data_IF_665432614092
#
_entry.id   IF_665432614092
#
_cell.length_a   1.000
_cell.length_b   1.000
_cell.length_c   1.000
_cell.angle_alpha   90.00
_cell.angle_beta   90.00
_cell.angle_gamma   90.00
#
_symmetry.space_group_name_H-M   'P 1'
#
loop_
_entity.id
_entity.type
_entity.pdbx_description
1 polymer ?
#
# COMPACT_ATOMS: atom_id res chain seq x y z
N UNK A 1 3.48 -1.00 20.86
CA UNK A 1 4.24 0.58 21.70
C UNK A 1 3.13 1.54 20.73
N UNK A 2 1.82 1.87 21.43
CA UNK A 2 1.11 3.19 20.81
C UNK A 2 1.78 4.34 21.31
N UNK A 3 2.13 4.14 19.80
CA UNK A 3 2.40 6.31 19.30
C UNK A 3 1.02 7.22 19.52
N UNK A 4 1.24 8.42 20.29
CA UNK A 4 0.45 9.58 20.78
C UNK A 4 0.71 10.52 19.94
N UNK A 5 -0.12 10.60 19.05
CA UNK A 5 0.26 11.90 17.79
C UNK A 5 0.11 13.02 18.77
N UNK A 6 -0.59 12.92 19.71
CA UNK A 6 -0.36 14.44 20.59
C UNK A 6 1.33 14.20 21.13
N UNK A 7 1.96 13.46 21.31
CA UNK A 7 3.47 13.75 22.13
C UNK A 7 4.66 13.99 20.77
N UNK A 8 3.94 13.87 19.55
CA UNK A 8 4.99 14.14 18.29
C UNK A 8 5.17 15.99 18.06
N UNK A 9 6.23 15.70 18.46
CA UNK A 9 6.95 17.39 18.04
C UNK A 9 6.92 17.99 16.74
N UNK A 10 7.49 16.86 15.57
CA UNK A 10 7.43 16.76 14.24
C UNK A 10 7.24 15.99 13.67
N UNK A 11 6.81 15.52 12.08
CA UNK A 11 7.10 14.67 11.66
C UNK A 11 8.78 13.96 11.28
N UNK A 12 9.26 14.90 11.28
CA UNK A 12 10.78 14.49 11.20
C UNK A 12 11.14 13.51 12.31
N UNK A 13 10.97 14.28 13.77
CA UNK A 13 10.95 13.71 14.69
C UNK A 13 10.55 12.18 14.74
N UNK A 14 9.19 12.06 14.41
CA UNK A 14 8.78 11.07 14.07
C UNK A 14 9.36 10.06 13.28
N UNK A 15 9.76 10.11 12.19
CA UNK A 15 10.82 9.66 11.21
C UNK A 15 11.96 9.16 11.62
N UNK A 16 12.73 9.79 12.75
CA UNK A 16 13.79 9.54 12.94
C UNK A 16 13.61 8.47 14.31
N UNK A 17 12.84 8.35 15.23
CA UNK A 17 12.54 7.73 16.11
C UNK A 17 12.10 6.51 15.23
N UNK A 18 11.13 6.32 14.07
CA UNK A 18 10.96 5.42 13.42
C UNK A 18 12.43 4.11 12.80
N UNK A 19 13.18 5.00 12.38
CA UNK A 19 14.23 4.88 11.53
C UNK A 19 15.27 4.40 12.92
N UNK A 20 15.05 4.85 14.33
CA UNK A 20 15.97 4.28 15.10
C UNK A 20 15.05 3.07 15.47
N UNK A 21 13.70 2.66 15.52
CA UNK A 21 13.38 0.99 15.75
C UNK A 21 13.72 0.18 14.43
N UNK A 22 14.10 0.74 13.24
CA UNK A 22 14.38 -0.51 12.25
C UNK A 22 15.64 -0.47 12.66
N UNK A 23 16.57 0.03 12.56
CA UNK A 23 18.10 0.37 12.92
C UNK A 23 18.63 -0.98 13.85
N UNK A 24 17.25 -1.07 14.80
CA UNK A 24 17.47 -2.12 15.97
C UNK A 24 17.24 -4.04 15.70
N UNK A 25 16.64 -3.51 14.46
CA UNK A 25 15.70 -4.39 13.99
C UNK A 25 14.28 -4.74 14.47
N UNK A 26 13.97 -3.99 14.94
CA UNK A 26 12.20 -3.88 15.18
C UNK A 26 11.63 -3.71 14.01
N UNK A 27 11.73 -4.25 12.70
CA UNK A 27 10.75 -3.68 11.69
C UNK A 27 9.60 -3.72 11.73
N UNK A 28 9.14 -4.35 12.74
CA UNK A 28 7.57 -4.93 12.90
C UNK A 28 7.00 -3.20 13.64
N UNK A 29 7.47 -2.85 14.43
CA UNK A 29 7.20 -1.86 15.24
C UNK A 29 7.68 -0.71 14.44
N UNK A 30 8.74 -0.82 13.81
CA UNK A 30 8.85 0.41 12.76
C UNK A 30 7.07 0.71 12.01
N UNK A 31 7.17 -0.09 11.09
CA UNK A 31 5.59 -0.28 10.04
C UNK A 31 4.26 0.18 11.14
N UNK A 32 4.08 -0.58 11.69
CA UNK A 32 2.89 -0.55 12.69
C UNK A 32 3.39 1.08 13.49
N UNK A 33 4.07 1.49 13.54
CA UNK A 33 4.07 3.29 13.82
C UNK A 33 3.98 4.11 12.77
N UNK A 34 4.15 3.77 11.54
CA UNK A 34 3.89 4.57 10.49
C UNK A 34 2.50 4.35 10.38
N UNK A 35 2.14 3.11 10.08
CA UNK A 35 0.44 3.02 10.35
C UNK A 35 -0.08 4.11 11.30
N UNK A 36 -0.23 3.31 12.81
CA UNK A 36 -0.64 3.89 13.95
C UNK A 36 -0.27 5.78 13.50
N UNK A 37 0.55 6.14 13.51
CA UNK A 37 0.61 7.78 12.76
C UNK A 37 -0.76 8.54 11.97
N UNK A 38 -0.24 7.47 10.51
CA UNK A 38 -0.96 7.51 9.97
C UNK A 38 -2.55 7.73 9.75
N UNK A 39 -2.75 6.45 10.63
CA UNK A 39 -3.85 6.22 11.05
C UNK A 39 -4.91 7.28 12.02
N UNK A 40 -3.88 8.14 13.15
CA UNK A 40 -4.61 8.91 14.16
C UNK A 40 -4.65 10.24 13.33
N UNK A 41 -3.99 10.44 12.19
CA UNK A 41 -4.25 11.85 11.32
C UNK A 41 -5.79 11.53 10.54
N UNK A 42 -5.92 10.44 10.08
CA UNK A 42 -7.85 10.11 10.02
C UNK A 42 -8.57 10.66 11.15
N UNK A 43 -8.39 10.26 11.85
CA UNK A 43 -9.40 10.27 13.01
C UNK A 43 -9.35 11.89 13.42
N UNK A 44 -8.70 12.89 13.11
CA UNK A 44 -8.39 14.31 13.45
C UNK A 44 -8.93 15.00 12.76
N UNK A 45 -10.05 15.54 13.37
CA UNK A 45 -11.04 16.63 12.53
C UNK A 45 -10.06 17.65 11.53
N UNK A 46 -9.58 18.51 12.81
CA UNK A 46 -8.66 19.65 12.19
C UNK A 46 -7.45 19.21 11.23
N UNK A 47 -7.14 17.95 10.60
CA UNK A 47 -6.26 17.63 9.37
C UNK A 47 -7.24 17.21 8.49
N UNK A 48 -8.56 16.91 8.58
CA UNK A 48 -9.35 16.78 7.64
C UNK A 48 -9.31 18.00 6.11
N UNK A 49 -9.28 17.72 5.28
CA UNK A 49 -8.59 18.39 4.02
C UNK A 49 -7.76 19.74 3.97
N UNK A 50 -6.75 19.58 5.13
CA UNK A 50 -5.60 20.12 5.32
C UNK A 50 -4.37 19.58 5.16
N UNK A 51 -4.27 18.05 5.46
CA UNK A 51 -3.01 17.31 5.78
C UNK A 51 -3.56 16.30 4.62
N UNK A 52 -2.82 15.92 3.18
CA UNK A 52 -3.31 14.93 2.37
C UNK A 52 -2.54 14.04 2.19
N UNK A 53 -1.01 14.07 2.12
CA UNK A 53 0.45 13.68 2.05
C UNK A 53 1.56 14.43 3.05
N UNK A 54 2.50 13.56 2.90
CA UNK A 54 4.14 13.80 3.34
C UNK A 54 4.81 12.86 2.49
N UNK A 55 5.92 14.17 1.68
CA UNK A 55 6.72 13.12 1.28
C UNK A 55 7.76 12.73 2.45
N UNK A 56 7.84 13.10 3.75
CA UNK A 56 8.77 12.45 4.81
C UNK A 56 8.20 10.75 5.12
N UNK A 57 6.85 10.85 4.80
CA UNK A 57 6.38 9.68 5.11
C UNK A 57 6.72 8.43 3.98
N UNK A 58 6.63 8.82 3.18
CA UNK A 58 6.53 7.95 2.14
C UNK A 58 8.27 7.61 1.66
N UNK A 59 9.25 8.75 1.96
CA UNK A 59 10.16 7.88 1.94
C UNK A 59 10.86 7.56 2.70
N UNK A 60 10.43 7.58 4.39
CA UNK A 60 10.54 6.45 5.12
C UNK A 60 9.44 5.05 4.95
N UNK A 61 8.78 4.85 4.48
CA UNK A 61 8.23 3.68 3.86
C UNK A 61 9.07 3.14 2.93
N UNK A 62 9.43 3.94 1.95
CA UNK A 62 10.81 3.75 0.73
C UNK A 62 12.47 2.73 1.67
N UNK A 63 12.54 3.50 2.82
CA UNK A 63 13.58 3.15 3.24
C UNK A 63 13.09 1.78 3.95
N UNK A 64 12.26 1.57 4.86
CA UNK A 64 11.75 0.71 5.67
C UNK A 64 11.41 -0.50 4.72
N UNK A 65 11.07 -0.45 3.47
CA UNK A 65 10.82 -1.57 2.73
C UNK A 65 11.91 -2.09 2.00
N UNK A 66 13.40 -1.18 1.73
CA UNK A 66 14.51 -1.68 1.15
C UNK A 66 15.14 -2.84 1.01
N UNK A 67 14.58 -3.41 -0.31
CA UNK A 67 15.11 -4.52 -1.04
C UNK A 67 16.86 -4.82 -0.80
N UNK A 68 17.63 -6.18 -1.26
CA UNK A 68 18.98 -5.70 -1.22
C UNK A 68 19.23 -5.72 -2.82
N UNK A 69 20.35 -4.50 -3.15
CA UNK A 69 20.46 -4.40 -4.74
C UNK A 69 20.98 -5.19 -5.74
N UNK A 70 21.28 -6.08 -4.48
CA UNK A 70 21.79 -7.92 -5.00
C UNK A 70 20.52 -8.89 -5.60
N UNK A 71 19.10 -8.30 -5.20
CA UNK A 71 18.07 -8.95 -5.74
C UNK A 71 18.11 -9.20 -6.83
N UNK A 72 17.82 -10.03 -7.79
CA UNK A 72 18.29 -10.32 -9.29
C UNK A 72 16.59 -10.75 -9.57
N UNK A 73 15.62 -9.92 -9.79
CA UNK A 73 14.61 -10.59 -10.34
C UNK A 73 14.92 -10.73 -11.69
N UNK A 74 13.87 -11.62 -11.81
CA UNK A 74 13.92 -12.11 -13.96
C UNK A 74 13.29 -10.50 -14.49
N UNK A 75 13.16 -10.58 -15.69
CA UNK A 75 12.05 -9.88 -16.68
C UNK A 75 10.52 -9.73 -16.32
N UNK A 76 10.22 -8.38 -16.15
CA UNK A 76 8.83 -8.66 -15.92
C UNK A 76 8.31 -9.83 -16.90
N UNK A 77 6.97 -10.74 -16.33
CA UNK A 77 6.21 -10.53 -17.39
C UNK A 77 5.08 -9.94 -17.86
N UNK A 78 5.24 -9.80 -19.30
CA UNK A 78 4.10 -8.55 -19.82
C UNK A 78 2.79 -9.58 -19.68
N UNK A 79 2.18 -10.91 -19.45
CA UNK A 79 0.60 -10.80 -19.42
C UNK A 79 0.46 -11.30 -17.72
N UNK A 80 1.51 -10.89 -16.69
CA UNK A 80 0.82 -10.94 -15.13
C UNK A 80 0.85 -9.59 -15.28
N UNK A 81 -0.07 -9.37 -14.01
CA UNK A 81 -0.77 -8.13 -13.49
C UNK A 81 -1.15 -8.40 -12.38
N UNK A 82 -0.40 -7.64 -11.63
CA UNK A 82 -0.95 -7.94 -9.81
C UNK A 82 -1.56 -6.47 -9.42
N UNK A 83 -3.04 -6.52 -8.75
CA UNK A 83 -3.40 -5.85 -8.14
C UNK A 83 -3.48 -6.02 -6.26
N UNK A 84 -2.86 -4.85 -5.50
CA UNK A 84 -2.59 -4.56 -4.10
C UNK A 84 -3.44 -4.17 -3.85
N UNK A 85 -3.70 -4.48 -2.98
CA UNK A 85 -5.05 -3.70 -2.01
C UNK A 85 -4.69 -4.11 -0.37
N UNK A 86 -5.10 -2.83 0.62
CA UNK A 86 -4.95 -3.38 2.10
C UNK A 86 -6.73 -4.33 2.45
N UNK A 87 -7.35 -4.40 1.67
CA UNK A 87 -8.75 -4.77 2.39
C UNK A 87 -10.19 -5.10 1.60
N UNK A 88 -10.53 -6.27 1.23
CA UNK A 88 -11.91 -6.09 0.47
C UNK A 88 -12.91 -6.04 1.55
N UNK A 89 -14.37 -5.18 1.53
CA UNK A 89 -15.55 -5.01 1.16
C UNK A 89 -16.84 -5.70 0.56
N UNK A 90 -18.24 -6.30 1.05
CA UNK A 90 -18.76 -6.74 0.27
C UNK A 90 -19.79 -5.39 -0.23
N UNK A 91 -19.33 -3.91 1.15
CA UNK A 91 -19.99 -2.90 1.04
C UNK A 91 -19.03 -1.47 0.53
N UNK A 92 -18.70 -0.31 -0.82
CA UNK A 92 -18.00 0.21 -1.15
C UNK A 92 -17.84 0.47 -2.34
N UNK A 93 -16.97 1.60 -3.06
CA UNK A 93 -17.45 1.83 -4.25
C UNK A 93 -15.51 1.31 -4.45
N UNK A 94 -14.79 0.96 -3.49
CA UNK A 94 -13.71 0.51 -3.93
C UNK A 94 -13.26 -1.08 -4.26
N UNK A 95 -13.78 -1.75 -3.56
CA UNK A 95 -14.22 -3.38 -4.31
C UNK A 95 -14.61 -3.48 -5.40
N UNK A 96 -15.60 -2.84 -5.35
CA UNK A 96 -16.19 -2.35 -7.30
C UNK A 96 -14.91 -1.88 -7.85
N UNK A 97 -14.43 -0.79 -7.74
CA UNK A 97 -13.34 -0.22 -8.82
C UNK A 97 -12.24 -1.08 -9.29
N UNK A 98 -12.06 -1.82 -7.89
CA UNK A 98 -11.00 -3.34 -8.45
C UNK A 98 -11.07 -4.17 -8.80
N UNK A 99 -12.34 -4.45 -8.40
CA UNK A 99 -13.25 -5.77 -9.56
C UNK A 99 -13.48 -5.29 -10.78
N UNK A 100 -13.81 -3.85 -11.43
CA UNK A 100 -14.04 -3.38 -12.60
C UNK A 100 -12.67 -3.52 -13.63
N UNK A 101 -11.54 -2.56 -12.39
CA UNK A 101 -10.01 -2.52 -13.16
C UNK A 101 -9.69 -4.43 -13.40
N UNK A 102 -9.77 -4.81 -12.35
CA UNK A 102 -9.45 -6.60 -12.85
C UNK A 102 -10.15 -6.72 -14.04
N UNK A 103 -11.08 -6.67 -14.58
CA UNK A 103 -11.81 -7.28 -15.67
C UNK A 103 -11.43 -6.48 -16.86
N UNK A 104 -10.88 -5.12 -16.90
CA UNK A 104 -10.45 -4.11 -17.91
C UNK A 104 -8.94 -4.73 -18.13
N UNK A 105 -8.57 -4.67 -17.38
CA UNK A 105 -7.01 -4.70 -17.50
C UNK A 105 -7.14 -6.16 -18.78
N UNK A 106 -5.69 -5.58 -19.68
CA UNK A 106 -5.16 -6.69 -20.65
C UNK A 106 -4.50 -7.72 -20.67
N UNK A 107 -3.70 -8.09 -19.33
CA UNK A 107 -3.25 -8.97 -18.86
C UNK A 107 -4.35 -10.22 -18.70
N UNK A 108 -3.02 -11.52 -19.24
CA UNK A 108 -3.92 -12.66 -19.11
C UNK A 108 -3.82 -13.35 -17.15
N UNK A 109 -2.69 -13.19 -16.98
CA UNK A 109 -2.87 -13.36 -15.71
C UNK A 109 -3.19 -12.81 -14.53
N UNK A 110 -4.39 -12.23 -13.88
CA UNK A 110 -4.09 -11.24 -13.02
C UNK A 110 -4.09 -11.99 -11.47
N UNK A 111 -3.49 -11.45 -10.64
CA UNK A 111 -3.63 -11.82 -9.08
C UNK A 111 -3.73 -10.59 -8.32
N UNK A 112 -4.53 -10.90 -7.55
CA UNK A 112 -4.86 -9.69 -6.02
C UNK A 112 -4.61 -10.28 -4.80
N UNK A 113 -3.52 -9.29 -4.28
CA UNK A 113 -2.96 -9.43 -3.15
C UNK A 113 -3.44 -8.58 -2.16
N UNK A 114 -4.15 -9.07 -1.00
CA UNK A 114 -4.58 -8.87 0.10
C UNK A 114 -3.28 -8.27 0.94
N UNK A 115 -2.96 -7.76 1.71
CA UNK A 115 -2.17 -7.17 2.91
C UNK A 115 -3.18 -7.55 4.21
N UNK A 116 -4.05 -6.71 4.58
CA UNK A 116 -4.86 -7.27 5.56
C UNK A 116 -4.50 -6.45 6.48
N UNK A 117 -3.63 -5.31 6.44
CA UNK A 117 -3.31 -4.06 7.53
C UNK A 117 -4.32 -3.58 8.48
N UNK A 118 -4.60 -3.24 9.68
CA UNK A 118 -5.47 -3.02 10.71
C UNK A 118 -7.06 -3.96 10.08
N UNK A 119 -7.06 -5.43 9.03
CA UNK A 119 -8.17 -6.21 9.28
C UNK A 119 -8.02 -7.25 9.46
N UNK A 120 -8.71 -8.42 9.36
CA UNK A 120 -8.64 -9.93 10.42
C UNK A 120 -9.63 -10.44 9.47
N UNK A 121 -9.42 -10.39 8.31
CA UNK A 121 -10.04 -11.13 6.97
C UNK A 121 -9.48 -12.55 6.62
N UNK A 122 -10.46 -13.37 6.83
CA UNK A 122 -10.32 -14.70 6.23
C UNK A 122 -9.99 -14.90 4.81
N UNK A 123 -9.33 -16.19 4.30
CA UNK A 123 -9.38 -16.26 3.22
C UNK A 123 -10.79 -16.69 2.92
N UNK A 124 -11.74 -17.09 2.83
CA UNK A 124 -12.57 -17.34 3.03
C UNK A 124 -13.78 -16.32 2.72
N UNK A 125 -13.69 -15.14 3.40
CA UNK A 125 -14.34 -13.99 3.63
C UNK A 125 -14.11 -13.07 2.28
N UNK A 126 -12.57 -13.04 1.87
CA UNK A 126 -11.73 -12.11 0.96
C UNK A 126 -12.77 -13.20 -0.18
N UNK A 127 -12.74 -14.81 -0.70
CA UNK A 127 -12.79 -15.17 -1.93
C UNK A 127 -14.31 -15.09 -1.99
N UNK A 128 -15.15 -15.26 -0.85
CA UNK A 128 -16.28 -14.95 -0.93
C UNK A 128 -16.81 -13.53 -1.91
N UNK A 129 -16.10 -12.08 -1.24
CA UNK A 129 -16.20 -10.84 -1.82
C UNK A 129 -16.05 -10.84 -2.62
N UNK A 130 -14.99 -11.65 -3.85
CA UNK A 130 -14.35 -11.29 -4.84
C UNK A 130 -14.79 -12.48 -6.01
N UNK A 131 -16.05 -13.69 -5.42
CA UNK A 131 -16.41 -14.93 -6.27
C UNK A 131 -16.61 -13.85 -7.72
N UNK A 132 -17.42 -13.12 -7.73
CA UNK A 132 -18.00 -12.11 -9.25
C UNK A 132 -16.25 -11.79 -10.07
N UNK A 133 -15.23 -12.00 -9.47
CA UNK A 133 -14.16 -11.85 -10.04
C UNK A 133 -13.67 -13.37 -10.72
N UNK A 134 -14.03 -14.55 -9.90
CA UNK A 134 -13.27 -15.39 -9.50
C UNK A 134 -13.23 -16.44 -10.60
N UNK A 135 -13.40 -16.00 -11.93
CA UNK A 135 -12.75 -16.96 -12.71
C UNK A 135 -11.23 -16.10 -13.70
N UNK A 136 -11.25 -14.77 -13.30
CA UNK A 136 -10.29 -13.82 -14.43
C UNK A 136 -8.82 -13.89 -13.76
N UNK A 137 -8.90 -13.94 -11.86
CA UNK A 137 -7.74 -13.70 -11.02
C UNK A 137 -7.68 -14.77 -10.12
N UNK A 138 -6.38 -14.79 -9.80
CA UNK A 138 -5.90 -15.71 -8.69
C UNK A 138 -5.86 -14.67 -7.29
N UNK A 139 -6.25 -15.22 -6.15
CA UNK A 139 -6.55 -13.96 -5.38
C UNK A 139 -5.78 -14.85 -3.77
N UNK A 140 -5.31 -14.15 -3.11
CA UNK A 140 -3.77 -14.45 -2.26
C UNK A 140 -4.25 -13.10 -0.87
N UNK A 141 -4.21 -13.60 -0.02
CA UNK A 141 -4.20 -12.92 1.17
C UNK A 141 -3.28 -13.22 2.66
N UNK A 142 -3.05 -11.88 3.38
CA UNK A 142 -1.69 -11.97 4.00
C UNK A 142 -2.39 -12.11 5.52
N UNK A 143 -2.80 -13.63 5.81
CA UNK A 143 -3.60 -13.93 7.17
C UNK A 143 -2.73 -14.09 7.49
N UNK A 144 -2.96 -13.61 9.43
CA UNK A 144 -2.14 -13.96 10.28
C UNK A 144 -0.41 -13.59 10.50
N UNK A 145 -0.39 -12.75 9.99
CA UNK A 145 0.96 -11.77 10.00
C UNK A 145 0.88 -10.47 10.55
N UNK A 146 1.83 -10.06 10.99
CA UNK A 146 2.49 -9.04 11.41
C UNK A 146 2.98 -8.36 10.15
N UNK A 147 3.53 -7.05 10.52
CA UNK A 147 3.35 -5.84 9.69
C UNK A 147 4.92 -6.48 8.85
N UNK A 148 6.00 -6.53 9.74
CA UNK A 148 7.32 -6.68 9.09
C UNK A 148 7.19 -8.58 7.89
N UNK A 149 6.46 -9.49 8.26
CA UNK A 149 5.93 -10.43 8.17
C UNK A 149 5.22 -10.20 6.47
N UNK A 150 3.99 -9.22 6.98
CA UNK A 150 3.22 -8.87 5.42
C UNK A 150 4.00 -8.28 4.34
N UNK A 151 5.15 -7.34 4.48
CA UNK A 151 6.25 -6.62 3.95
C UNK A 151 6.66 -7.94 2.70
N UNK A 152 7.25 -8.73 4.22
CA UNK A 152 8.49 -9.27 3.15
C UNK A 152 7.64 -10.84 2.29
N UNK A 153 6.59 -10.95 2.62
CA UNK A 153 5.13 -11.72 2.02
C UNK A 153 4.80 -11.31 0.84
N UNK A 154 4.62 -9.64 0.96
CA UNK A 154 3.75 -8.79 -0.28
C UNK A 154 5.50 -8.80 -1.37
N UNK A 155 6.47 -8.61 -1.08
CA UNK A 155 8.11 -8.74 -1.20
C UNK A 155 8.25 -9.95 -2.19
N UNK A 156 8.48 -11.16 -1.46
CA UNK A 156 8.44 -12.38 -1.96
C UNK A 156 7.38 -12.44 -3.78
N UNK A 157 5.75 -12.33 -2.94
CA UNK A 157 4.68 -12.36 -4.20
C UNK A 157 5.29 -11.64 -5.48
N UNK A 158 5.61 -10.13 -5.62
CA UNK A 158 5.89 -9.19 -6.71
C UNK A 158 7.14 -9.99 -6.93
N UNK A 159 7.97 -10.72 -6.45
CA UNK A 159 9.53 -11.23 -6.81
C UNK A 159 9.16 -12.87 -8.08
N UNK A 160 8.71 -13.19 -7.09
CA UNK A 160 7.54 -14.39 -7.89
C UNK A 160 7.02 -14.27 -9.13
N UNK A 161 5.82 -13.01 -8.77
CA UNK A 161 5.09 -12.86 -9.64
C UNK A 161 5.47 -12.62 -11.26
N UNK A 162 6.68 -11.16 -10.65
CA UNK A 162 7.31 -10.34 -11.68
C UNK A 162 6.26 -9.44 -12.27
N UNK A 163 5.39 -9.11 -12.41
CA UNK A 163 4.38 -8.12 -12.68
C UNK A 163 4.90 -7.26 -13.72
N UNK A 164 4.20 -7.13 -15.41
CA UNK A 164 4.50 -6.31 -15.60
C UNK A 164 3.82 -4.68 -15.48
N UNK A 165 2.80 -5.17 -14.82
CA UNK A 165 1.92 -4.04 -14.26
C UNK A 165 1.35 -4.39 -12.71
N UNK A 166 1.79 -3.42 -12.17
CA UNK A 166 0.95 -3.46 -10.66
C UNK A 166 0.12 -2.19 -10.54
N UNK A 167 -0.98 -2.54 -9.78
CA UNK A 167 -2.29 -1.61 -9.98
C UNK A 167 -2.32 -1.58 -7.68
N UNK A 168 -2.12 -0.26 -7.34
CA UNK A 168 -2.37 -0.53 -5.92
C UNK A 168 -3.63 0.29 -5.85
N UNK A 169 -4.74 -0.24 -5.02
CA UNK A 169 -5.84 0.01 -4.00
C UNK A 169 -5.69 0.07 -2.87
N UNK A 170 -4.71 1.32 -2.01
CA UNK A 170 -4.39 0.42 -0.78
C UNK A 170 -5.44 1.77 0.41
N UNK A 171 -6.09 1.31 1.75
CA UNK A 171 -6.39 2.20 1.95
C UNK A 171 -5.24 3.51 2.75
N UNK A 172 -5.67 4.93 2.73
CA UNK A 172 -4.68 5.94 2.95
C UNK A 172 -3.37 5.46 4.31
N UNK A 173 -3.67 4.66 5.16
CA UNK A 173 -2.34 4.26 5.99
C UNK A 173 -1.70 3.48 5.68
N UNK A 174 -1.68 2.26 4.81
CA UNK A 174 -1.01 1.12 4.78
C UNK A 174 0.37 1.30 4.30
N UNK A 175 1.47 1.19 5.23
CA UNK A 175 2.85 1.58 4.99
C UNK A 175 3.32 0.32 3.97
N UNK A 176 2.53 -0.87 4.36
CA UNK A 176 3.05 -2.19 3.92
C UNK A 176 3.37 -1.80 2.66
N UNK A 177 1.97 -1.67 2.08
CA UNK A 177 2.49 -1.53 0.04
C UNK A 177 3.11 -0.12 -0.01
N UNK A 178 3.25 0.38 0.59
CA UNK A 178 4.41 1.68 0.25
C UNK A 178 5.64 1.62 0.80
N UNK A 179 5.82 0.68 1.08
CA UNK A 179 6.98 -0.37 1.73
C UNK A 179 7.53 -0.87 0.81
N UNK A 180 6.64 -2.29 0.40
CA UNK A 180 7.16 -2.74 -0.61
C UNK A 180 7.29 -2.89 -1.88
N UNK A 181 6.76 -1.91 -2.67
CA UNK A 181 6.79 -1.38 -3.77
C UNK A 181 8.07 -1.04 -4.10
N UNK A 182 9.04 -1.44 -4.21
CA UNK A 182 10.36 -1.20 -4.47
C UNK A 182 10.70 -1.11 -6.03
N UNK A 183 11.45 -0.18 -7.08
CA UNK A 183 11.54 -0.37 -8.06
C UNK A 183 12.12 -1.85 -8.79
N UNK A 184 13.09 -2.23 -7.66
CA UNK A 184 13.27 -3.31 -8.06
C UNK A 184 12.33 -5.28 -8.42
N UNK A 185 11.19 -4.54 -7.53
CA UNK A 185 10.45 -5.95 -7.62
C UNK A 185 9.09 -5.38 -8.63
N UNK A 186 8.97 -4.17 -9.22
CA UNK A 186 8.22 -3.55 -10.20
C UNK A 186 8.11 -3.23 -11.27
N UNK A 187 7.83 -3.32 -12.47
CA UNK A 187 8.19 -2.72 -13.93
C UNK A 187 7.19 -1.46 -13.48
N UNK A 188 5.90 -1.71 -13.93
CA UNK A 188 4.97 0.01 -13.93
C UNK A 188 4.29 -0.04 -12.87
N UNK A 189 4.25 0.75 -12.22
CA UNK A 189 3.50 0.87 -10.48
C UNK A 189 2.29 1.94 -11.22
N UNK A 190 0.79 1.58 -10.98
CA UNK A 190 -0.13 2.58 -10.99
C UNK A 190 -0.95 2.35 -9.53
N UNK A 191 -0.86 3.79 -9.25
CA UNK A 191 -1.33 4.14 -7.85
C UNK A 191 -2.58 4.94 -8.23
N UNK A 192 -3.90 4.48 -7.40
CA UNK A 192 -5.02 4.93 -7.24
C UNK A 192 -5.28 5.52 -6.23
N UNK A 193 -5.32 6.48 -6.44
CA UNK A 193 -5.33 7.54 -4.99
C UNK A 193 -6.58 7.10 -4.63
N UNK A 194 -7.23 6.72 -3.20
CA UNK A 194 -8.24 7.08 -2.83
C UNK A 194 -8.53 8.63 -2.40
N UNK A 195 -9.29 9.31 -3.28
CA UNK A 195 -9.12 10.74 -3.42
C UNK A 195 -10.35 11.01 -2.04
N UNK A 196 -10.09 10.80 -0.62
CA UNK A 196 -10.61 11.80 0.43
C UNK A 196 -10.36 12.67 0.71
N UNK A 197 -10.25 13.61 1.59
CA UNK A 197 -9.88 14.05 2.24
C UNK A 197 -8.64 14.18 3.23
N UNK A 198 -8.07 12.92 3.28
CA UNK A 198 -7.05 12.66 4.35
C UNK A 198 -5.99 12.47 3.70
N UNK A 199 -4.92 12.30 4.80
CA UNK A 199 -3.62 12.01 4.25
C UNK A 199 -3.47 10.42 4.02
N UNK A 200 -3.14 10.14 2.83
CA UNK A 200 -2.39 9.01 1.98
C UNK A 200 -1.34 9.01 2.01
N UNK A 201 -0.28 7.93 2.31
CA UNK A 201 0.76 7.20 1.86
C UNK A 201 0.95 7.10 0.80
N UNK A 202 1.70 7.35 -0.39
CA UNK A 202 2.28 6.82 -1.47
C UNK A 202 2.15 7.44 -2.66
N UNK A 203 1.74 8.97 -2.36
CA UNK A 203 1.74 9.66 -3.30
C UNK A 203 3.04 10.72 -4.16
N UNK A 204 3.70 10.26 -3.15
CA UNK A 204 5.03 10.91 -3.56
C UNK A 204 6.13 10.25 -3.76
N UNK A 205 5.65 8.66 -3.73
CA UNK A 205 6.67 8.10 -4.76
C UNK A 205 6.98 8.23 -6.41
N UNK A 206 8.50 8.75 -5.99
CA UNK A 206 8.36 8.77 -7.57
C UNK A 206 8.43 7.68 -8.75
N UNK A 207 8.03 6.52 -8.74
CA UNK A 207 8.33 5.48 -9.86
C UNK A 207 6.52 5.17 -9.99
N UNK A 208 5.94 5.81 -8.89
CA UNK A 208 4.25 5.45 -9.11
C UNK A 208 3.71 6.60 -9.93
N UNK A 209 3.35 5.56 -10.95
CA UNK A 209 1.79 6.73 -12.16
C UNK A 209 0.79 6.46 -10.78
N UNK A 210 0.86 8.25 -10.56
CA UNK A 210 -0.37 8.58 -9.87
C UNK A 210 -1.62 8.63 -11.05
N UNK A 211 -2.94 8.04 -10.24
CA UNK A 211 -3.98 8.42 -10.67
C UNK A 211 -5.16 8.47 -9.55
N UNK A 212 -5.43 9.83 -10.08
CA UNK A 212 -6.68 10.27 -9.08
C UNK A 212 -8.19 10.61 -9.83
N UNK A 213 -9.19 10.06 -9.39
CA UNK A 213 -10.53 9.98 -9.96
C UNK A 213 -11.42 11.51 -9.67
N UNK A 214 -10.62 12.16 -9.21
CA UNK A 214 -10.81 13.19 -8.81
C UNK A 214 -10.18 14.73 -9.90
N UNK A 215 -10.51 16.07 -10.26
CA UNK A 215 -9.61 16.57 -10.47
C UNK A 215 -8.97 17.57 -9.38
N UNK A 216 -9.54 17.73 -8.69
CA UNK A 216 -9.31 18.10 -7.36
C UNK A 216 -8.22 18.07 -6.43
N UNK A 217 -8.12 16.55 -6.23
CA UNK A 217 -7.31 15.81 -5.66
C UNK A 217 -6.05 15.40 -6.40
N UNK A 218 -6.32 15.60 -7.76
CA UNK A 218 -5.04 15.74 -8.28
C UNK A 218 -3.78 16.89 -8.45
N UNK A 219 -4.36 17.62 -8.10
CA UNK A 219 -3.74 19.23 -8.20
C UNK A 219 -2.99 19.29 -6.75
N UNK A 220 -4.01 18.93 -5.16
CA UNK A 220 -3.88 18.97 -4.39
C UNK A 220 -2.80 18.43 -3.72
N UNK A 221 -2.10 16.78 -4.03
CA UNK A 221 -1.89 16.18 -3.86
C UNK A 221 -0.19 15.69 -4.32
N UNK A 222 -0.08 16.97 -5.40
CA UNK A 222 1.11 17.00 -6.49
C UNK A 222 1.68 18.20 -5.74
N UNK A 223 1.33 19.46 -5.85
CA UNK A 223 1.57 20.77 -5.59
C UNK A 223 1.70 21.27 -4.30
N UNK A 224 1.13 20.87 -2.90
CA UNK A 224 0.94 20.87 -1.99
C UNK A 224 2.49 20.16 -1.21
#
# INVERSE_FOLDING_TARGET
MSINIDEIDSVDSFCDDVRALAARGDLDAALSGVIAFAAGFIEQEATWATVLSSPELDDLCQELGKVSPHLKTGDADPDATVFVVTAVAGIGGHTRVLMDLVRADPGKNATILVTNVEHSLTDEEVQNTLKNVGSSAKIEVATNLNCAERLRWLQDRLADLRPARTYILQHQFDAVIAAALQPELVDKVIYFHNCDHNLALGVHIRHFIHVDFNGKGYHQCREQ
#
